data_IF_508306651975
#
_entry.id   IF_508306651975
#
_cell.length_a   1.000
_cell.length_b   1.000
_cell.length_c   1.000
_cell.angle_alpha   90.00
_cell.angle_beta   90.00
_cell.angle_gamma   90.00
#
_symmetry.space_group_name_H-M   'P 1'
#
loop_
_entity.id
_entity.type
_entity.pdbx_description
1 polymer ?
#
# COMPACT_ATOMS: atom_id res chain seq x y z
N UNK A 1 -28.50 -16.85 -13.30
CA UNK A 1 -26.89 -16.72 -13.83
C UNK A 1 -26.03 -18.13 -12.96
N UNK A 2 -24.96 -18.34 -13.97
CA UNK A 2 -24.10 -19.28 -13.28
C UNK A 2 -23.31 -18.87 -12.08
N UNK A 3 -24.01 -19.78 -10.88
CA UNK A 3 -23.04 -20.22 -9.95
C UNK A 3 -21.52 -20.74 -10.48
N UNK A 4 -20.64 -19.37 -10.07
CA UNK A 4 -18.99 -20.03 -9.86
C UNK A 4 -19.03 -21.69 -9.40
N UNK A 5 -18.42 -22.56 -9.46
CA UNK A 5 -18.24 -23.90 -8.80
C UNK A 5 -16.80 -23.74 -9.16
N UNK A 6 -15.95 -23.73 -8.22
CA UNK A 6 -14.52 -23.75 -8.37
C UNK A 6 -14.06 -25.02 -8.00
N UNK A 7 -13.16 -25.77 -8.77
CA UNK A 7 -12.49 -27.04 -8.81
C UNK A 7 -11.98 -27.01 -7.51
N UNK A 8 -11.26 -28.28 -7.73
CA UNK A 8 -10.32 -28.43 -6.62
C UNK A 8 -9.22 -28.02 -6.70
N UNK A 9 -8.74 -28.27 -8.05
CA UNK A 9 -7.41 -27.76 -8.85
C UNK A 9 -7.20 -26.45 -9.07
N UNK A 10 -8.10 -25.70 -9.00
CA UNK A 10 -8.47 -23.71 -8.61
C UNK A 10 -8.17 -23.85 -7.26
N UNK A 11 -8.31 -24.52 -6.69
CA UNK A 11 -7.98 -24.55 -4.67
C UNK A 11 -6.45 -24.42 -4.49
N UNK A 12 -5.98 -25.59 -4.92
CA UNK A 12 -4.94 -26.34 -5.22
C UNK A 12 -3.51 -25.32 -5.66
N UNK A 13 -4.53 -24.71 -6.75
CA UNK A 13 -3.42 -23.37 -7.46
C UNK A 13 -2.87 -22.35 -6.80
N UNK A 14 -4.16 -21.94 -6.27
CA UNK A 14 -4.19 -20.32 -5.75
C UNK A 14 -3.37 -20.33 -4.26
N UNK A 15 -3.50 -22.09 -3.61
CA UNK A 15 -2.99 -22.27 -1.99
C UNK A 15 -1.42 -22.52 -1.75
N UNK A 16 -1.30 -23.07 -3.11
CA UNK A 16 -0.06 -23.34 -4.00
C UNK A 16 0.96 -21.58 -3.28
N UNK A 17 2.37 -22.43 -2.50
CA UNK A 17 3.50 -21.72 -1.92
C UNK A 17 4.80 -22.55 -2.59
N UNK A 18 5.42 -21.08 -2.68
CA UNK A 18 7.01 -20.99 -3.74
C UNK A 18 7.78 -21.84 -3.44
N UNK A 19 7.88 -22.52 -2.05
CA UNK A 19 8.62 -23.31 -1.30
C UNK A 19 7.35 -24.50 -0.46
N UNK A 20 7.81 -25.61 -0.82
CA UNK A 20 7.54 -27.00 0.04
C UNK A 20 8.00 -26.93 0.98
N UNK A 21 7.58 -26.00 2.01
CA UNK A 21 8.20 -26.44 3.73
C UNK A 21 7.65 -27.80 4.26
N UNK A 22 8.77 -28.78 4.14
CA UNK A 22 8.41 -30.09 5.13
C UNK A 22 8.88 -29.61 6.47
N UNK A 23 7.90 -28.94 7.21
CA UNK A 23 7.74 -28.33 8.43
C UNK A 23 6.46 -29.64 9.43
N UNK A 24 7.25 -30.48 9.62
CA UNK A 24 6.59 -31.42 10.69
C UNK A 24 6.07 -29.96 11.86
N UNK A 25 4.38 -30.12 11.64
CA UNK A 25 3.86 -29.33 12.60
C UNK A 25 2.66 -30.48 12.73
N UNK A 26 2.56 -30.52 14.41
CA UNK A 26 1.59 -31.11 14.55
C UNK A 26 0.23 -31.09 14.54
N UNK A 27 -0.48 -31.57 13.84
CA UNK A 27 -2.18 -31.44 13.56
C UNK A 27 -2.45 -29.94 13.56
N UNK A 28 -1.67 -29.45 12.04
CA UNK A 28 -2.52 -27.93 12.07
C UNK A 28 -3.57 -28.08 10.64
N UNK A 29 -4.83 -27.77 11.30
CA UNK A 29 -5.96 -27.91 10.54
C UNK A 29 -6.05 -26.28 9.73
N UNK A 30 -5.50 -25.27 10.02
CA UNK A 30 -5.29 -24.20 9.26
C UNK A 30 -5.35 -24.50 7.94
N UNK A 31 -6.06 -23.03 7.70
CA UNK A 31 -6.19 -22.91 6.32
C UNK A 31 -4.96 -22.38 5.31
N UNK A 32 -4.65 -22.33 4.51
CA UNK A 32 -3.30 -21.53 3.73
C UNK A 32 -3.86 -20.47 4.15
N UNK A 33 -4.70 -19.67 4.00
CA UNK A 33 -4.88 -18.11 4.14
C UNK A 33 -4.66 -17.80 6.14
N UNK A 34 -5.35 -18.56 6.57
CA UNK A 34 -5.19 -18.51 8.30
C UNK A 34 -3.94 -18.26 8.84
N UNK A 35 -2.77 -19.00 7.85
CA UNK A 35 -1.48 -19.03 7.99
C UNK A 35 -0.80 -18.18 7.48
N UNK A 36 -1.09 -17.48 6.02
CA UNK A 36 -0.48 -16.34 5.97
C UNK A 36 -0.93 -15.53 6.65
N UNK A 37 -2.14 -14.85 7.16
CA UNK A 37 -2.40 -14.15 8.18
C UNK A 37 -1.54 -13.76 9.61
N UNK A 38 -1.34 -15.57 9.99
CA UNK A 38 -0.12 -15.63 11.38
C UNK A 38 1.29 -15.26 10.43
N UNK A 39 1.53 -15.08 9.57
CA UNK A 39 2.91 -15.07 9.10
C UNK A 39 2.95 -13.44 8.92
N UNK A 40 1.87 -12.47 8.70
CA UNK A 40 2.32 -11.09 8.37
C UNK A 40 1.82 -10.46 9.38
N UNK A 41 0.63 -11.08 10.16
CA UNK A 41 0.64 -10.47 11.83
C UNK A 41 2.11 -10.75 12.80
N UNK A 42 2.90 -11.75 12.45
CA UNK A 42 4.07 -11.57 13.51
C UNK A 42 5.36 -11.62 12.83
N UNK A 43 4.96 -11.25 11.69
CA UNK A 43 6.35 -10.49 10.77
C UNK A 43 7.21 -8.96 12.11
N UNK A 44 8.08 -8.87 11.92
CA UNK A 44 8.79 -7.27 11.78
C UNK A 44 8.75 -6.26 11.09
N UNK A 45 8.23 -6.41 10.14
CA UNK A 45 7.98 -5.44 8.68
C UNK A 45 6.50 -5.11 9.38
N UNK A 46 5.37 -5.68 9.84
CA UNK A 46 4.05 -5.28 10.44
C UNK A 46 4.35 -4.85 11.56
N UNK A 47 4.78 -5.35 12.21
CA UNK A 47 5.02 -4.63 13.99
C UNK A 47 5.37 -3.24 13.95
N UNK A 48 6.48 -2.77 13.03
CA UNK A 48 6.96 -1.41 12.39
C UNK A 48 6.49 -0.26 12.20
N UNK A 49 5.13 -1.19 11.41
CA UNK A 49 3.76 -0.12 11.21
C UNK A 49 3.30 0.79 12.39
N UNK A 50 3.36 0.62 13.36
CA UNK A 50 3.38 1.46 14.73
C UNK A 50 3.92 2.25 15.01
N UNK A 51 5.42 1.97 14.15
CA UNK A 51 6.28 3.46 14.68
C UNK A 51 6.82 4.23 13.19
N UNK A 52 6.11 4.11 11.90
CA UNK A 52 5.95 4.78 10.36
C UNK A 52 4.55 5.37 10.97
N UNK A 53 4.93 6.74 10.51
CA UNK A 53 4.48 8.09 10.09
C UNK A 53 3.11 7.55 9.17
N UNK A 54 1.47 7.79 9.17
CA UNK A 54 0.63 7.98 8.35
C UNK A 54 0.70 9.02 7.66
N UNK A 55 0.23 10.33 8.68
CA UNK A 55 -0.07 11.61 8.18
C UNK A 55 0.31 12.36 9.26
N UNK A 56 0.52 12.29 10.06
CA UNK A 56 1.62 13.12 11.25
C UNK A 56 2.43 12.09 11.82
N UNK A 57 3.43 13.25 12.14
CA UNK A 57 4.58 12.67 12.75
C UNK A 57 4.89 12.28 13.95
N UNK A 58 5.21 11.70 15.06
CA UNK A 58 5.46 10.98 16.07
C UNK A 58 5.60 12.22 17.18
N UNK A 59 4.89 12.61 18.19
CA UNK A 59 5.36 13.39 19.09
C UNK A 59 4.96 14.41 19.74
N UNK A 60 3.47 14.91 19.06
CA UNK A 60 3.04 15.72 19.63
C UNK A 60 1.61 15.45 20.43
N UNK A 61 1.03 14.30 20.31
CA UNK A 61 0.00 13.86 20.69
C UNK A 61 -0.17 12.21 20.79
N UNK A 62 -0.51 11.89 21.73
CA UNK A 62 -0.58 10.03 22.05
C UNK A 62 -2.02 9.57 21.48
N UNK A 63 -2.63 9.84 20.43
CA UNK A 63 -3.47 9.47 19.97
C UNK A 63 -4.15 10.04 17.99
N UNK A 64 -2.65 9.99 17.59
CA UNK A 64 -2.85 9.55 16.11
C UNK A 64 -2.84 8.07 16.14
N UNK A 65 -2.95 8.14 14.38
CA UNK A 65 -3.29 6.86 13.80
C UNK A 65 -1.83 6.73 13.04
N UNK A 66 -1.34 5.39 13.48
CA UNK A 66 -0.29 4.80 12.72
C UNK A 66 -0.37 3.99 11.66
N UNK A 67 0.34 3.26 10.80
CA UNK A 67 0.16 2.63 9.84
C UNK A 67 -0.42 1.25 10.32
N UNK A 68 0.04 0.94 11.57
CA UNK A 68 -0.54 -0.39 12.15
C UNK A 68 -2.44 -0.06 12.37
N UNK A 69 -2.68 1.14 13.19
CA UNK A 69 -4.22 0.93 13.03
C UNK A 69 -4.74 1.48 12.01
N UNK A 70 -4.49 1.87 11.17
CA UNK A 70 -5.00 2.11 9.48
C UNK A 70 -4.94 0.63 8.72
N UNK A 71 -4.22 0.07 8.69
CA UNK A 71 -4.14 -1.44 8.20
C UNK A 71 -5.16 -2.27 8.88
N UNK A 72 -4.99 -2.05 10.13
CA UNK A 72 -6.41 -2.76 11.17
C UNK A 72 -7.82 -2.47 10.44
N UNK A 73 -7.97 -1.00 10.63
CA UNK A 73 -9.29 -0.50 10.02
C UNK A 73 -9.76 -0.55 8.65
N UNK A 74 -8.81 -0.80 7.75
CA UNK A 74 -8.62 -1.29 6.35
C UNK A 74 -9.55 -2.54 6.31
N UNK A 75 -8.42 -3.43 7.36
CA UNK A 75 -9.10 -4.77 7.27
C UNK A 75 -10.56 -5.48 7.65
N UNK A 76 -11.20 -4.31 8.64
CA UNK A 76 -12.05 -4.46 9.31
C UNK A 76 -13.18 -4.17 8.22
N UNK A 77 -12.92 -2.86 7.62
CA UNK A 77 -13.61 -2.54 5.87
C UNK A 77 -13.56 -3.60 5.13
N UNK A 78 -12.37 -4.46 4.87
CA UNK A 78 -12.13 -4.73 4.06
C UNK A 78 -12.97 -6.21 3.81
N UNK A 79 -13.17 -6.92 5.58
CA UNK A 79 -14.10 -8.27 5.51
C UNK A 79 -15.16 -7.51 5.57
N UNK A 80 -15.51 -6.35 5.91
CA UNK A 80 -17.16 -6.38 5.76
C UNK A 80 -17.49 -6.01 4.75
N UNK A 81 -17.18 -5.07 3.14
CA UNK A 81 -16.79 -5.41 2.01
C UNK A 81 -17.39 -6.87 1.72
N UNK A 82 -15.90 -8.01 2.41
CA UNK A 82 -16.69 -9.53 1.84
C UNK A 82 -17.47 -10.26 2.05
N UNK A 83 -18.50 -9.73 3.28
CA UNK A 83 -19.71 -10.01 4.13
C UNK A 83 -20.52 -9.68 2.94
N UNK A 84 -21.12 -8.32 2.82
CA UNK A 84 -21.96 -7.45 2.54
C UNK A 84 -22.36 -7.89 0.88
N UNK A 85 -21.07 -8.40 0.32
CA UNK A 85 -20.86 -8.57 -1.19
C UNK A 85 -21.28 -10.43 -1.30
N UNK A 86 -21.13 -11.28 -0.72
CA UNK A 86 -22.05 -12.28 -0.53
C UNK A 86 -23.16 -12.60 -0.07
N UNK A 87 -23.57 -11.70 0.42
CA UNK A 87 -25.19 -11.25 0.70
C UNK A 87 -25.93 -10.70 -0.95
N UNK A 88 -25.60 -9.65 -1.25
CA UNK A 88 -25.36 -8.74 -2.81
C UNK A 88 -26.06 -9.48 -3.48
N UNK A 89 -24.77 -10.32 -3.78
CA UNK A 89 -24.40 -11.19 -4.80
C UNK A 89 -23.35 -12.49 -4.75
N UNK A 90 -25.03 -13.25 -4.78
CA UNK A 90 -24.30 -14.72 -4.15
C UNK A 90 -23.95 -15.65 -4.88
N UNK A 91 -23.90 -15.24 -5.88
CA UNK A 91 -23.58 -16.13 -7.31
C UNK A 91 -21.44 -15.73 -7.16
N UNK A 92 -20.98 -14.84 -6.64
CA UNK A 92 -19.42 -14.82 -6.29
C UNK A 92 -19.50 -15.13 -5.50
N UNK A 93 -19.78 -15.81 -4.61
CA UNK A 93 -19.74 -16.45 -2.84
C UNK A 93 -18.20 -17.23 -3.24
N UNK A 94 -18.01 -18.25 -3.88
CA UNK A 94 -17.49 -19.11 -4.49
C UNK A 94 -15.64 -18.71 -4.18
N UNK A 95 -15.91 -17.27 -4.95
CA UNK A 95 -14.75 -16.45 -5.86
C UNK A 95 -14.42 -15.68 -4.91
N UNK A 96 -15.47 -15.08 -4.00
CA UNK A 96 -15.03 -13.90 -3.04
C UNK A 96 -13.92 -14.68 -1.75
N UNK A 97 -12.55 -13.88 -1.20
CA UNK A 97 -11.77 -14.22 -0.58
C UNK A 97 -12.32 -14.41 0.75
N UNK A 98 -11.80 -15.63 1.42
CA UNK A 98 -11.84 -16.26 2.76
C UNK A 98 -11.57 -15.02 3.92
N UNK A 99 -12.31 -14.06 5.25
CA UNK A 99 -12.09 -13.49 6.04
C UNK A 99 -10.04 -13.38 6.42
N UNK A 100 -9.96 -14.65 6.46
CA UNK A 100 -8.06 -14.71 6.53
C UNK A 100 -7.17 -14.04 5.31
N UNK A 101 -7.88 -14.19 4.12
CA UNK A 101 -7.43 -13.67 3.02
C UNK A 101 -7.28 -12.45 2.74
N UNK A 102 -8.81 -11.99 2.99
CA UNK A 102 -8.66 -10.28 3.00
C UNK A 102 -8.14 -9.77 4.16
N UNK A 103 -8.37 -10.21 5.11
CA UNK A 103 -7.18 -9.58 6.23
C UNK A 103 -5.68 -9.64 6.17
N UNK A 104 -5.31 -10.56 5.50
CA UNK A 104 -3.66 -10.63 4.96
C UNK A 104 -3.21 -9.70 4.57
N UNK A 105 -4.37 -9.20 3.12
CA UNK A 105 -4.32 -8.18 2.04
C UNK A 105 -4.30 -7.16 2.87
N UNK A 106 -5.26 -6.64 3.33
CA UNK A 106 -5.35 -4.87 4.15
C UNK A 106 -4.40 -4.71 5.02
N UNK A 107 -4.19 -6.03 5.88
CA UNK A 107 -2.65 -5.99 6.36
C UNK A 107 -1.17 -5.87 6.28
N UNK A 108 -0.96 -6.19 5.46
CA UNK A 108 -0.17 -6.21 4.58
C UNK A 108 0.30 -4.95 3.90
N UNK A 109 -0.91 -4.55 2.74
CA UNK A 109 -0.46 -3.70 2.42
C UNK A 109 0.23 -2.50 2.43
N UNK A 110 0.60 -2.26 3.31
CA UNK A 110 0.82 -0.84 3.50
C UNK A 110 3.09 -0.92 4.68
N UNK A 111 3.12 -2.28 4.53
CA UNK A 111 4.70 -3.10 5.30
C UNK A 111 5.76 -2.75 4.24
N UNK A 112 5.56 -2.33 3.18
CA UNK A 112 6.86 -1.45 2.16
C UNK A 112 7.18 -0.24 2.28
N UNK A 113 6.00 0.50 2.91
CA UNK A 113 6.30 2.38 3.18
C UNK A 113 7.51 2.49 3.88
N UNK A 114 8.28 3.12 3.63
CA UNK A 114 9.36 3.49 3.99
C UNK A 114 9.45 4.47 5.31
N UNK A 115 10.11 4.81 6.10
CA UNK A 115 9.96 6.13 7.52
C UNK A 115 9.86 7.09 6.55
N UNK A 116 8.95 8.40 7.33
CA UNK A 116 8.22 9.41 6.78
C UNK A 116 7.85 9.53 5.35
N UNK A 117 6.93 8.46 5.48
CA UNK A 117 5.44 8.47 4.55
C UNK A 117 6.54 8.48 3.31
N UNK A 118 5.60 9.90 2.26
CA UNK A 118 5.71 9.84 1.41
C UNK A 118 7.07 11.11 1.00
N UNK A 119 7.39 11.48 1.60
CA UNK A 119 9.15 12.12 1.67
C UNK A 119 10.25 10.61 1.83
N UNK A 120 10.40 10.00 2.26
CA UNK A 120 11.03 8.81 2.18
C UNK A 120 10.95 8.30 1.13
N UNK A 121 9.71 8.28 0.69
CA UNK A 121 9.61 7.14 -0.87
C UNK A 121 10.40 8.05 -2.27
N UNK A 122 9.76 9.35 -1.81
CA UNK A 122 10.56 10.31 -2.69
C UNK A 122 12.01 10.10 -2.83
N UNK A 123 12.56 10.11 -1.71
CA UNK A 123 14.28 10.50 -0.98
C UNK A 123 14.49 8.77 -2.08
N UNK A 124 13.87 7.75 -1.27
CA UNK A 124 14.32 6.61 -2.05
C UNK A 124 14.45 6.31 -3.40
N UNK A 125 13.63 6.75 -3.87
CA UNK A 125 13.22 7.10 -5.63
C UNK A 125 14.13 7.58 -5.91
N UNK A 126 14.42 8.62 -5.61
CA UNK A 126 15.62 9.37 -6.33
C UNK A 126 17.55 8.90 -6.13
N UNK A 127 17.68 8.72 -4.82
CA UNK A 127 18.59 7.94 -4.71
C UNK A 127 19.08 6.34 -5.33
N UNK A 128 17.84 5.46 -5.53
CA UNK A 128 17.74 4.48 -6.67
C UNK A 128 17.91 4.53 -8.03
N UNK A 129 17.66 6.26 -8.47
CA UNK A 129 17.29 6.31 -9.77
C UNK A 129 17.58 5.71 -10.62
N UNK A 130 19.17 5.32 -10.53
CA UNK A 130 19.61 4.46 -11.59
C UNK A 130 20.09 3.49 -11.29
N UNK A 131 19.23 2.98 -10.50
CA UNK A 131 19.28 1.36 -9.81
C UNK A 131 18.13 0.85 -9.76
N UNK A 132 16.64 1.19 -10.56
CA UNK A 132 15.63 0.48 -10.46
C UNK A 132 14.59 1.32 -9.67
N UNK A 133 15.06 2.65 -9.34
CA UNK A 133 13.90 3.14 -8.22
C UNK A 133 13.59 2.44 -6.94
N UNK A 134 12.62 3.29 -6.61
CA UNK A 134 11.77 2.97 -5.51
C UNK A 134 10.36 3.34 -4.95
N UNK A 135 9.56 2.12 -4.58
CA UNK A 135 7.64 2.15 -4.73
C UNK A 135 7.59 1.55 -3.66
N UNK A 136 6.53 2.23 -2.64
CA UNK A 136 5.90 1.11 -1.63
C UNK A 136 5.36 -0.06 -1.84
N UNK A 137 4.69 -0.32 -3.34
CA UNK A 137 3.82 -1.67 -3.17
C UNK A 137 4.79 -2.47 -3.65
N UNK A 138 5.70 -2.22 -4.31
CA UNK A 138 7.03 -3.02 -5.17
C UNK A 138 7.74 -3.49 -3.80
N UNK A 139 7.90 -2.49 -2.68
CA UNK A 139 8.85 -2.61 -1.99
C UNK A 139 7.53 -3.43 -0.68
N UNK A 140 6.62 -3.52 -0.87
CA UNK A 140 5.66 -4.56 0.34
C UNK A 140 5.30 -6.25 -0.80
N UNK A 141 5.92 -6.28 -2.10
CA UNK A 141 5.65 -7.71 -2.54
C UNK A 141 6.82 -8.10 -2.18
N UNK A 142 8.38 -7.28 -2.48
CA UNK A 142 9.40 -7.36 -1.98
C UNK A 142 9.72 -8.32 -0.40
N UNK A 143 8.74 -7.26 0.57
CA UNK A 143 8.94 -7.49 1.97
C UNK A 143 8.25 -9.23 2.23
N UNK A 144 7.51 -9.13 1.45
CA UNK A 144 6.46 -10.67 1.55
C UNK A 144 7.11 -11.94 1.67
N UNK A 145 7.45 -11.52 0.23
CA UNK A 145 8.24 -12.64 -0.94
C UNK A 145 9.61 -12.76 -1.01
N UNK A 146 10.17 -12.26 -0.06
CA UNK A 146 12.15 -12.34 -0.33
C UNK A 146 12.47 -12.00 1.13
N UNK A 147 12.33 -10.84 1.56
CA UNK A 147 13.05 -10.08 2.97
C UNK A 147 13.00 -10.60 4.34
N UNK A 148 10.83 -11.01 4.87
CA UNK A 148 10.92 -11.05 5.89
C UNK A 148 11.34 -13.03 5.67
N UNK A 149 12.30 -12.88 7.25
CA UNK A 149 12.96 -14.21 7.42
C UNK A 149 12.24 -15.00 7.85
N UNK A 150 10.82 -15.92 7.21
CA UNK A 150 10.73 -16.84 8.05
C UNK A 150 10.83 -18.14 7.24
N UNK A 151 11.30 -18.05 5.64
CA UNK A 151 12.06 -18.88 5.22
C UNK A 151 13.40 -17.78 4.97
N UNK A 152 14.61 -19.06 3.97
CA UNK A 152 15.69 -18.53 3.85
C UNK A 152 15.62 -17.82 2.38
N UNK A 153 15.02 -18.21 1.77
CA UNK A 153 14.86 -17.43 -0.12
C UNK A 153 13.03 -16.90 -0.22
N UNK A 154 12.24 -17.29 0.93
CA UNK A 154 11.08 -17.20 0.09
C UNK A 154 10.18 -16.14 1.09
N UNK A 155 10.69 -15.11 1.78
CA UNK A 155 10.41 -14.49 2.36
C UNK A 155 9.18 -15.55 3.43
N UNK A 156 8.68 -14.56 3.47
CA UNK A 156 6.97 -15.04 4.45
C UNK A 156 6.51 -16.37 3.76
N UNK A 157 6.61 -16.53 2.33
CA UNK A 157 6.26 -18.01 1.40
C UNK A 157 4.98 -18.11 1.97
N UNK A 158 4.03 -17.16 1.62
CA UNK A 158 2.73 -16.63 1.73
C UNK A 158 2.17 -17.54 0.04
N UNK A 159 0.76 -17.57 0.55
CA UNK A 159 0.18 -18.49 -0.65
C UNK A 159 -0.14 -17.34 -2.23
N UNK A 160 -0.24 -18.31 -3.49
CA UNK A 160 -0.23 -17.22 -4.60
C UNK A 160 -1.43 -16.18 -4.56
N UNK A 161 -2.31 -16.52 -3.70
CA UNK A 161 -3.61 -15.91 -4.04
C UNK A 161 -3.21 -14.35 -3.53
N UNK A 162 -2.85 -14.66 -1.95
CA UNK A 162 -2.37 -13.41 -1.08
C UNK A 162 -1.23 -13.11 -2.10
N UNK A 163 -0.40 -13.55 -2.77
CA UNK A 163 0.97 -12.01 -3.47
C UNK A 163 0.28 -11.97 -4.53
N UNK A 164 -1.01 -12.77 -5.26
CA UNK A 164 -1.32 -11.77 -6.39
C UNK A 164 -2.62 -10.68 -5.77
N UNK A 165 -2.70 -10.95 -4.88
CA UNK A 165 -4.27 -9.41 -4.55
C UNK A 165 -3.09 -8.45 -4.14
N UNK A 166 -1.59 -8.59 -3.18
CA UNK A 166 -1.00 -7.55 -3.07
C UNK A 166 0.17 -6.64 -4.32
N UNK A 167 -0.74 -7.56 -5.66
CA UNK A 167 0.13 -7.30 -6.88
C UNK A 167 -0.79 -6.00 -7.33
N UNK A 168 -0.82 -4.92 -6.59
CA UNK A 168 -1.92 -3.07 -6.77
C UNK A 168 -1.31 -2.86 -8.59
N UNK A 169 -0.63 -2.96 -8.29
CA UNK A 169 0.53 -2.84 -10.54
C UNK A 169 1.02 -3.26 -10.81
N UNK A 170 0.38 -4.70 -11.67
CA UNK A 170 1.25 -5.87 -12.22
C UNK A 170 1.85 -5.67 -13.35
N UNK A 171 2.83 -5.03 -13.62
CA UNK A 171 3.76 -4.24 -14.53
C UNK A 171 5.18 -4.17 -13.96
N UNK A 172 6.63 -4.12 -14.59
CA UNK A 172 7.68 -4.22 -13.91
C UNK A 172 7.79 -2.13 -13.81
N UNK A 173 8.43 -1.75 -12.87
CA UNK A 173 8.77 -0.03 -12.85
C UNK A 173 9.21 0.55 -14.39
N UNK A 174 10.08 -0.47 -15.03
CA UNK A 174 10.29 0.11 -15.93
C UNK A 174 10.14 0.56 -17.16
N UNK A 175 8.79 -0.21 -17.39
CA UNK A 175 7.62 -0.46 -17.67
C UNK A 175 6.49 0.90 -17.67
N UNK A 176 6.36 1.07 -16.48
CA UNK A 176 5.24 2.37 -16.15
C UNK A 176 6.38 3.81 -15.92
N UNK A 177 7.87 3.69 -15.53
CA UNK A 177 8.64 4.53 -15.45
C UNK A 177 8.18 5.65 -16.82
N UNK A 178 8.63 6.67 -16.42
CA UNK A 178 8.64 7.94 -17.83
C UNK A 178 10.13 7.76 -18.32
N UNK A 179 10.65 8.10 -19.95
CA UNK A 179 11.62 7.50 -20.44
C UNK A 179 12.04 9.33 -20.30
N UNK A 180 12.02 10.25 -19.89
CA UNK A 180 12.45 11.36 -19.69
C UNK A 180 12.28 11.96 -17.98
N UNK A 181 13.26 11.41 -17.71
CA UNK A 181 13.15 12.00 -16.08
C UNK A 181 13.78 13.72 -15.71
N UNK A 182 13.36 14.52 -14.79
CA UNK A 182 13.88 15.39 -14.03
C UNK A 182 15.63 15.09 -14.53
N UNK A 183 16.41 16.39 -14.51
CA UNK A 183 17.77 16.85 -14.56
C UNK A 183 17.88 16.22 -12.70
N UNK A 184 19.08 15.45 -12.79
CA UNK A 184 20.02 15.63 -11.72
C UNK A 184 20.18 16.83 -10.52
N UNK A 185 19.61 17.23 -9.76
CA UNK A 185 20.33 17.86 -8.81
C UNK A 185 21.92 18.12 -7.99
N UNK A 186 22.14 19.21 -8.37
CA UNK A 186 23.34 19.12 -7.96
C UNK A 186 23.82 19.18 -6.15
N UNK A 187 22.82 19.23 -5.46
CA UNK A 187 22.70 19.01 -4.06
C UNK A 187 20.99 18.48 -3.45
N UNK A 188 20.80 17.53 -3.16
CA UNK A 188 19.30 16.82 -3.10
C UNK A 188 18.68 17.94 -1.83
N UNK A 189 19.09 19.22 -1.28
CA UNK A 189 18.17 19.56 -0.86
C UNK A 189 17.54 20.54 -1.79
N UNK A 190 17.69 20.54 -2.83
CA UNK A 190 17.02 21.24 -3.94
C UNK A 190 16.57 20.37 -4.76
N UNK A 191 15.87 18.97 -4.44
CA UNK A 191 15.06 18.08 -4.50
C UNK A 191 13.44 19.16 -4.53
N UNK A 192 13.06 18.77 -5.80
CA UNK A 192 11.35 19.12 -5.58
C UNK A 192 11.03 17.29 -5.49
N UNK A 193 9.78 17.84 -4.81
CA UNK A 193 9.33 16.17 -4.38
C UNK A 193 8.28 15.51 -5.38
N UNK A 194 7.60 16.54 -6.12
CA UNK A 194 6.28 16.53 -6.99
C UNK A 194 7.26 15.93 -8.56
N UNK A 195 8.52 16.00 -8.95
CA UNK A 195 9.40 16.12 -10.19
C UNK A 195 10.01 14.77 -10.12
N UNK A 196 9.74 13.85 -8.57
CA UNK A 196 10.42 12.52 -8.47
C UNK A 196 9.67 11.66 -7.67
N UNK A 197 7.90 12.01 -7.57
CA UNK A 197 7.26 10.55 -7.11
C UNK A 197 7.60 9.35 -8.14
N UNK A 198 7.64 8.35 -7.16
CA UNK A 198 7.71 7.19 -8.08
C UNK A 198 7.07 6.38 -8.99
N UNK A 199 7.04 5.92 -9.93
CA UNK A 199 6.49 5.36 -10.76
C UNK A 199 6.09 4.08 -9.86
N UNK A 200 4.94 3.20 -10.56
CA UNK A 200 4.26 2.44 -9.82
C UNK A 200 4.48 0.71 -10.56
N UNK A 201 4.73 -0.28 -9.74
CA UNK A 201 5.17 -2.03 -10.16
C UNK A 201 5.80 -2.24 -9.83
N UNK A 202 6.34 -3.67 -9.97
CA UNK A 202 7.49 -4.58 -9.71
C UNK A 202 8.68 -3.84 -9.60
N UNK A 203 9.65 -4.57 -8.48
CA UNK A 203 10.87 -4.64 -9.13
C UNK A 203 11.56 -5.39 -9.95
N UNK A 204 12.34 -4.81 -10.82
CA UNK A 204 12.90 -6.38 -11.92
C UNK A 204 13.75 -7.40 -11.14
N UNK A 205 14.41 -6.89 -9.97
CA UNK A 205 14.89 -7.57 -8.70
C UNK A 205 14.12 -8.80 -8.31
N UNK A 206 12.98 -8.63 -8.25
CA UNK A 206 11.62 -9.60 -7.61
C UNK A 206 10.89 -10.25 -9.10
N UNK A 207 11.86 -10.34 -9.95
CA UNK A 207 10.61 -10.93 -11.68
C UNK A 207 10.42 -12.23 -11.36
N UNK A 208 10.93 -13.25 -10.51
CA UNK A 208 11.22 -14.51 -10.56
C UNK A 208 9.61 -14.69 -9.88
N UNK A 209 9.79 -14.25 -8.63
CA UNK A 209 8.14 -14.43 -8.33
C UNK A 209 6.99 -13.99 -8.31
N UNK A 210 7.39 -12.81 -9.37
CA UNK A 210 6.19 -12.27 -10.04
C UNK A 210 5.43 -12.91 -11.51
N UNK A 211 6.44 -12.94 -11.55
CA UNK A 211 6.34 -14.80 -13.15
C UNK A 211 5.71 -15.55 -12.16
N UNK A 212 6.59 -16.10 -11.34
CA UNK A 212 5.76 -17.48 -10.74
C UNK A 212 4.18 -17.43 -10.22
N UNK A 213 3.98 -15.97 -9.65
CA UNK A 213 2.72 -15.78 -9.53
C UNK A 213 1.75 -15.66 -10.59
N UNK A 214 2.14 -15.08 -11.75
CA UNK A 214 1.63 -15.38 -12.89
C UNK A 214 1.33 -15.87 -13.99
N UNK A 215 2.21 -17.20 -13.55
CA UNK A 215 2.28 -18.47 -14.18
C UNK A 215 1.01 -19.22 -14.01
N UNK A 216 -0.35 -19.26 -13.44
CA UNK A 216 -1.40 -20.51 -13.75
C UNK A 216 -2.30 -18.97 -15.11
N UNK A 217 -1.74 -17.85 -15.27
CA UNK A 217 -3.06 -17.14 -16.11
C UNK A 217 -2.14 -17.50 -17.44
N UNK A 218 -3.18 -17.44 -19.04
CA UNK A 218 -2.87 -18.16 -20.04
C UNK A 218 -1.75 -16.58 -20.06
N UNK A 219 -1.29 -16.61 -21.72
CA UNK A 219 -0.86 -15.76 -22.52
C UNK A 219 -1.29 -14.36 -22.74
N UNK A 220 -2.45 -14.65 -22.70
CA UNK A 220 -3.81 -13.69 -23.39
C UNK A 220 -3.88 -12.58 -21.73
N UNK A 221 -4.61 -13.61 -20.84
CA UNK A 221 -4.80 -12.87 -19.34
C UNK A 221 -3.32 -12.11 -19.08
N UNK A 222 -2.09 -12.57 -19.42
CA UNK A 222 -0.98 -11.85 -18.51
C UNK A 222 -0.48 -10.46 -19.37
N UNK A 223 -0.94 -10.85 -20.38
CA UNK A 223 -0.96 -8.83 -21.23
C UNK A 223 -1.85 -8.28 -21.18
N UNK A 224 -3.05 -8.42 -21.13
CA UNK A 224 -4.07 -7.91 -20.21
C UNK A 224 -3.53 -7.11 -19.48
N UNK A 225 -3.88 -7.62 -18.44
CA UNK A 225 -3.26 -7.55 -16.81
C UNK A 225 -2.22 -6.91 -16.66
N UNK A 226 -1.20 -6.90 -17.42
CA UNK A 226 0.09 -5.24 -17.10
C UNK A 226 -0.43 -4.62 -18.26
N UNK A 227 -1.71 -4.66 -19.08
CA UNK A 227 -2.25 -2.82 -20.02
C UNK A 227 -2.08 -1.73 -18.96
N UNK A 228 -1.64 -0.57 -20.05
CA UNK A 228 -1.75 0.23 -19.01
C UNK A 228 -2.95 0.75 -19.21
N UNK A 229 -3.35 2.23 -18.44
CA UNK A 229 -4.74 2.30 -18.26
C UNK A 229 -5.00 3.63 -19.73
N UNK A 230 -3.94 4.22 -20.15
CA UNK A 230 -3.88 4.86 -21.61
C UNK A 230 -2.47 4.79 -22.10
N UNK A 231 -2.45 5.01 -23.70
CA UNK A 231 -1.35 5.43 -24.01
C UNK A 231 -0.40 6.45 -23.47
N UNK A 232 0.97 6.75 -23.20
CA UNK A 232 1.55 7.31 -22.88
C UNK A 232 1.29 9.03 -23.36
N UNK A 233 0.82 10.34 -22.86
CA UNK A 233 0.96 11.79 -23.67
C UNK A 233 2.07 12.60 -23.42
N UNK A 234 2.78 12.68 -22.56
CA UNK A 234 4.09 12.79 -22.55
C UNK A 234 5.22 12.25 -22.05
N UNK A 235 6.14 12.56 -22.10
CA UNK A 235 7.44 11.49 -21.86
C UNK A 235 7.75 11.97 -20.31
N UNK A 236 7.35 12.90 -20.19
CA UNK A 236 7.80 13.04 -18.21
C UNK A 236 6.28 12.03 -17.63
N UNK A 237 5.32 11.61 -18.63
CA UNK A 237 4.54 10.88 -17.63
C UNK A 237 4.74 9.61 -17.27
N UNK A 238 4.92 9.43 -15.61
CA UNK A 238 4.34 7.62 -15.08
C UNK A 238 3.29 7.47 -15.52
N UNK A 239 3.12 6.05 -16.31
CA UNK A 239 1.95 5.31 -16.81
C UNK A 239 1.58 4.45 -15.21
N UNK A 240 0.08 3.91 -15.03
CA UNK A 240 -0.46 2.95 -14.40
C UNK A 240 -1.18 1.80 -14.89
N UNK A 241 -0.86 0.62 -14.79
CA UNK A 241 -1.70 -0.39 -15.31
C UNK A 241 -3.25 -0.31 -14.80
N UNK A 242 -3.72 -1.05 -15.40
CA UNK A 242 -5.71 -0.55 -15.44
C UNK A 242 -5.80 -2.02 -14.83
N UNK A 243 -5.52 -2.75 -14.69
CA UNK A 243 -6.38 -3.97 -14.12
C UNK A 243 -5.41 -4.72 -12.59
N UNK A 244 -6.44 -4.76 -11.94
CA UNK A 244 -5.95 -5.77 -10.27
C UNK A 244 -7.09 -7.15 -10.84
N UNK A 245 -6.48 -7.93 -9.18
CA UNK A 245 -7.11 -8.72 -9.02
C UNK A 245 -8.61 -8.71 -8.30
N UNK A 246 -9.33 -9.33 -8.51
CA UNK A 246 -10.52 -8.92 -7.31
C UNK A 246 -10.25 -8.64 -6.20
N UNK A 247 -9.52 -9.76 -5.72
CA UNK A 247 -9.04 -9.56 -4.24
C UNK A 247 -8.49 -8.18 -3.73
N UNK A 248 -7.37 -7.83 -4.78
CA UNK A 248 -6.93 -6.01 -4.91
C UNK A 248 -7.48 -5.19 -5.02
N UNK A 249 -8.93 -5.32 -5.80
CA UNK A 249 -9.67 -4.23 -6.04
C UNK A 249 -10.39 -4.43 -4.46
N UNK A 250 -10.74 -5.36 -3.85
CA UNK A 250 -11.60 -5.16 -2.25
C UNK A 250 -10.58 -4.15 -1.71
N UNK A 251 -9.61 -4.80 -1.14
CA UNK A 251 -8.23 -4.38 -0.58
C UNK A 251 -8.20 -2.31 -1.10
N UNK A 252 -8.02 -2.28 -2.10
CA UNK A 252 -7.86 -0.71 -2.17
C UNK A 252 -9.03 -0.42 -2.11
N UNK A 253 -10.69 -0.52 -2.44
CA UNK A 253 -11.41 -0.01 -2.22
C UNK A 253 -11.51 0.23 -0.44
N UNK A 254 -10.82 -0.61 0.35
CA UNK A 254 -10.92 -1.01 2.03
C UNK A 254 -10.04 0.28 2.03
N UNK A 255 -8.74 0.46 1.76
CA UNK A 255 -7.56 0.95 1.90
C UNK A 255 -8.28 2.71 1.77
N UNK A 256 -8.74 2.95 0.67
CA UNK A 256 -9.02 3.78 0.29
C UNK A 256 -10.48 5.05 1.36
N UNK A 257 -11.31 4.04 1.60
CA UNK A 257 -12.79 4.02 2.44
C UNK A 257 -11.69 4.74 3.81
N UNK A 258 -10.88 3.99 4.71
CA UNK A 258 -10.20 4.12 5.39
C UNK A 258 -9.36 5.32 5.49
N UNK A 259 -8.60 5.58 4.67
CA UNK A 259 -7.67 7.09 3.98
C UNK A 259 -8.90 8.06 3.82
N UNK A 260 -10.43 7.97 3.15
CA UNK A 260 -11.09 8.98 3.07
C UNK A 260 -11.88 9.28 4.04
N UNK A 261 -12.16 8.60 5.34
CA UNK A 261 -13.08 8.83 6.10
C UNK A 261 -12.14 8.80 7.57
N UNK A 262 -11.75 7.67 7.68
CA UNK A 262 -10.83 7.74 9.00
C UNK A 262 -9.36 8.87 9.41
N UNK A 263 -8.65 9.02 8.14
CA UNK A 263 -8.05 10.13 8.20
C UNK A 263 -8.76 11.15 8.06
N UNK A 264 -9.72 11.89 7.76
CA UNK A 264 -10.67 12.59 7.97
C UNK A 264 -11.32 12.73 9.38
N UNK A 265 -11.92 11.78 10.31
CA UNK A 265 -11.68 11.62 11.64
C UNK A 265 -11.04 12.82 12.35
N UNK A 266 -9.80 12.11 12.23
CA UNK A 266 -8.23 12.55 12.73
C UNK A 266 -8.16 14.19 12.55
N UNK A 267 -8.43 14.43 11.33
CA UNK A 267 -8.09 15.81 11.13
C UNK A 267 -9.27 16.76 11.89
N UNK A 268 -10.42 16.54 11.99
CA UNK A 268 -11.35 17.15 12.68
C UNK A 268 -11.02 17.21 14.05
N UNK A 269 -10.51 16.17 15.03
CA UNK A 269 -10.28 16.12 16.02
C UNK A 269 -9.11 16.55 16.59
N UNK A 270 -8.10 16.91 15.26
CA UNK A 270 -7.19 17.12 15.87
C UNK A 270 -6.61 18.79 15.54
N UNK A 271 -8.27 19.66 14.86
CA UNK A 271 -8.43 20.73 14.69
C UNK A 271 -7.98 21.02 13.36
N UNK A 272 -7.30 20.00 12.54
CA UNK A 272 -6.24 20.55 11.14
C UNK A 272 -7.43 20.80 10.75
N UNK A 273 -8.64 20.71 10.41
CA UNK A 273 -9.92 21.13 9.27
C UNK A 273 -11.05 21.87 10.16
N UNK A 274 -11.44 22.51 9.24
CA UNK A 274 -12.77 23.84 9.91
C UNK A 274 -13.83 23.26 9.42
N UNK A 275 -15.18 23.68 9.90
CA UNK A 275 -16.48 23.30 9.68
C UNK A 275 -16.56 24.08 8.09
N UNK A 276 -16.03 25.76 8.03
CA UNK A 276 -16.24 25.98 6.59
C UNK A 276 -15.46 25.35 5.83
N UNK A 277 -14.41 25.06 5.78
CA UNK A 277 -13.12 24.21 4.73
C UNK A 277 -14.19 23.17 4.34
N UNK A 278 -14.76 22.02 5.30
CA UNK A 278 -15.92 21.15 4.97
C UNK A 278 -17.22 21.44 4.22
N UNK A 279 -17.58 22.55 4.87
CA UNK A 279 -19.09 23.04 3.96
C UNK A 279 -18.80 23.43 3.07
N UNK A 280 -17.32 24.19 2.32
CA UNK A 280 -17.19 24.61 1.27
C UNK A 280 -16.87 23.84 0.31
N UNK A 281 -16.05 22.54 0.71
CA UNK A 281 -14.98 21.74 -0.31
C UNK A 281 -15.98 20.20 -0.68
N UNK A 282 -16.61 19.87 0.09
CA UNK A 282 -17.24 18.90 0.80
C UNK A 282 -18.98 18.55 0.35
N UNK A 283 -19.33 19.07 1.51
CA UNK A 283 -20.85 19.32 1.95
C UNK A 283 -21.67 19.86 0.46
N UNK A 284 -21.09 20.86 0.14
CA UNK A 284 -21.54 21.33 -1.43
C UNK A 284 -21.89 20.61 -2.19
N UNK A 285 -20.66 19.88 -2.72
CA UNK A 285 -20.91 19.10 -3.22
C UNK A 285 -21.50 17.84 -3.62
N UNK A 286 -22.00 17.34 -2.25
CA UNK A 286 -22.35 16.19 -1.66
C UNK A 286 -23.91 16.37 -1.30
N UNK A 287 -24.24 17.50 -1.39
CA UNK A 287 -25.62 18.20 -1.79
C UNK A 287 -26.62 17.91 -2.84
N UNK A 288 -25.58 17.36 -3.79
CA UNK A 288 -25.80 17.12 -5.71
C UNK A 288 -25.42 16.58 -5.99
N UNK A 289 -24.94 15.15 -5.40
CA UNK A 289 -23.71 13.90 -5.98
C UNK A 289 -24.80 12.84 -6.46
N UNK A 290 -26.12 12.45 -6.86
CA UNK A 290 -26.73 11.42 -7.40
C UNK A 290 -26.90 10.45 -6.30
N UNK A 291 -26.75 10.77 -4.69
CA UNK A 291 -27.26 9.61 -4.04
C UNK A 291 -27.99 9.66 -3.10
N UNK A 292 -29.27 9.65 -3.01
CA UNK A 292 -30.50 9.97 -2.80
C UNK A 292 -30.45 9.91 -1.36
N UNK A 293 -29.55 8.97 -0.72
CA UNK A 293 -29.87 8.42 0.90
C UNK A 293 -28.75 9.91 1.47
N UNK A 294 -27.30 10.34 0.75
CA UNK A 294 -26.80 11.21 1.27
C UNK A 294 -27.44 12.75 1.36
N UNK A 295 -27.46 12.85 0.08
CA UNK A 295 -28.62 14.17 -0.26
C UNK A 295 -29.22 14.62 0.89
N UNK A 296 -30.04 13.84 1.64
CA UNK A 296 -31.02 14.09 2.26
C UNK A 296 -30.27 14.02 3.51
N UNK A 297 -28.97 13.51 3.81
CA UNK A 297 -28.81 13.38 5.35
C UNK A 297 -27.19 14.56 5.46
N UNK A 298 -26.48 14.54 4.23
CA UNK A 298 -25.70 15.38 4.37
C UNK A 298 -25.23 16.65 5.49
N UNK A 299 -26.56 17.78 5.58
CA UNK A 299 -26.53 18.79 7.00
C UNK A 299 -26.73 17.92 8.10
N UNK A 300 -27.52 17.08 8.49
CA UNK A 300 -27.17 16.59 9.88
C UNK A 300 -25.69 15.68 9.61
N UNK A 301 -25.19 14.96 9.06
CA UNK A 301 -24.28 14.44 8.72
C UNK A 301 -22.54 15.74 8.82
N UNK A 302 -22.68 16.91 8.49
CA UNK A 302 -22.00 17.83 8.23
C UNK A 302 -22.03 18.60 10.01
N UNK A 303 -22.96 18.35 10.23
CA UNK A 303 -23.16 18.83 11.80
C UNK A 303 -22.48 17.71 12.97
N UNK A 304 -23.12 16.98 12.71
CA UNK A 304 -22.62 15.67 13.86
C UNK A 304 -21.49 15.78 13.61
N UNK A 305 -20.70 15.35 12.58
CA UNK A 305 -19.06 15.93 12.48
C UNK A 305 -18.05 16.10 13.02
N UNK A 306 -18.98 17.97 13.10
CA UNK A 306 -18.25 19.04 13.90
C UNK A 306 -18.67 19.01 15.04
N UNK A 307 -19.62 18.03 15.70
CA UNK A 307 -20.49 17.99 16.87
C UNK A 307 -19.77 17.53 18.15
N UNK A 308 -20.18 16.96 18.89
CA UNK A 308 -19.90 15.69 20.35
C UNK A 308 -19.15 15.20 19.62
N UNK A 309 -18.05 14.43 20.31
CA UNK A 309 -17.29 13.18 20.20
C UNK A 309 -18.39 11.96 19.62
N UNK A 310 -19.41 11.82 20.55
CA UNK A 310 -20.47 10.62 20.20
C UNK A 310 -21.38 10.74 18.68
N UNK A 311 -21.65 11.91 18.41
CA UNK A 311 -22.35 12.58 17.13
C UNK A 311 -21.26 12.26 16.06
N UNK A 312 -20.06 12.27 16.32
CA UNK A 312 -18.60 12.09 15.05
C UNK A 312 -18.80 11.20 15.27
N UNK A 313 -19.02 9.86 15.57
CA UNK A 313 -18.54 8.44 15.49
C UNK A 313 -19.80 7.98 14.91
N UNK A 314 -21.11 8.41 15.06
CA UNK A 314 -21.78 7.88 14.37
C UNK A 314 -22.09 8.30 13.24
N UNK A 315 -21.69 9.97 12.68
CA UNK A 315 -21.26 10.14 11.44
C UNK A 315 -20.71 10.00 10.22
N UNK A 316 -19.09 8.95 11.30
CA UNK A 316 -18.20 8.56 10.52
C UNK A 316 -18.56 6.77 10.30
N UNK A 317 -19.45 6.08 11.51
CA UNK A 317 -19.92 4.90 10.84
C UNK A 317 -21.08 4.79 10.26
N UNK A 318 -21.47 6.05 9.89
CA UNK A 318 -22.50 6.36 8.62
C UNK A 318 -21.85 6.47 7.35
N UNK A 319 -21.10 7.05 7.30
CA UNK A 319 -20.17 7.89 6.11
C UNK A 319 -19.66 6.11 5.26
N UNK A 320 -19.19 5.34 6.38
CA UNK A 320 -18.49 3.78 6.01
C UNK A 320 -19.27 3.19 5.62
N UNK A 321 -20.59 2.79 6.29
CA UNK A 321 -21.69 2.04 5.61
C UNK A 321 -21.90 2.25 4.57
N UNK A 322 -22.35 3.58 4.25
CA UNK A 322 -22.56 4.02 3.10
C UNK A 322 -21.82 3.64 1.75
N UNK A 323 -20.59 3.78 2.24
CA UNK A 323 -19.33 3.59 1.02
C UNK A 323 -19.63 2.06 0.59
N UNK A 324 -19.45 0.93 1.90
CA UNK A 324 -19.59 -0.04 1.82
C UNK A 324 -20.54 -0.69 1.26
N UNK A 325 -21.57 -0.20 1.67
CA UNK A 325 -23.27 -0.86 1.08
C UNK A 325 -23.56 -0.49 -0.50
N UNK A 326 -22.47 0.50 -1.39
CA UNK A 326 -23.04 0.44 -2.43
C UNK A 326 -22.30 -0.44 -3.65
N UNK A 327 -21.07 -1.00 -2.49
CA UNK A 327 -19.84 -1.97 -3.66
C UNK A 327 -20.52 -3.13 -3.90
N UNK A 328 -20.16 -3.22 -5.45
CA UNK A 328 -20.70 -4.68 -6.17
C UNK A 328 -19.38 -5.03 -7.13
N UNK A 329 -19.80 -6.15 -7.06
CA UNK A 329 -18.59 -6.85 -8.37
C UNK A 329 -19.04 -6.62 -9.88
N UNK A 330 -18.47 -5.99 -10.80
CA UNK A 330 -19.10 -6.23 -12.15
C UNK A 330 -17.71 -6.38 -13.13
N UNK A 331 -17.71 -7.13 -14.15
CA UNK A 331 -16.35 -7.36 -14.97
C UNK A 331 -15.69 -6.80 -15.39
N UNK A 332 -14.47 -6.82 -14.83
CA UNK A 332 -13.76 -5.69 -15.00
C UNK A 332 -12.97 -5.14 -16.23
N UNK A 333 -13.36 -5.46 -17.53
CA UNK A 333 -13.97 -5.20 -19.16
C UNK A 333 -15.39 -4.66 -19.36
N UNK A 334 -15.75 -3.73 -19.17
CA UNK A 334 -16.76 -3.92 -19.95
C UNK A 334 -17.69 -2.83 -20.83
N UNK A 335 -16.85 -2.87 -21.74
CA UNK A 335 -17.36 -2.03 -22.78
C UNK A 335 -16.06 -2.62 -23.91
N UNK A 336 -15.89 -3.60 -24.03
CA UNK A 336 -14.70 -4.41 -24.78
C UNK A 336 -15.22 -6.12 -25.62
N UNK A 337 -14.15 -6.52 -26.91
CA UNK A 337 -14.56 -7.79 -27.23
C UNK A 337 -13.12 -8.53 -26.61
N UNK A 338 -12.46 -8.08 -25.48
CA UNK A 338 -11.27 -8.91 -25.18
C UNK A 338 -12.49 -8.84 -23.69
N UNK A 339 -11.91 -10.25 -22.44
CA UNK A 339 -12.47 -10.58 -21.96
C UNK A 339 -11.21 -11.67 -21.09
N UNK A 340 -10.98 -11.62 -19.77
CA UNK A 340 -9.92 -12.25 -19.24
C UNK A 340 -10.81 -13.82 -19.04
N UNK A 341 -10.09 -14.64 -19.30
CA UNK A 341 -10.77 -16.27 -18.49
C UNK A 341 -10.60 -16.43 -17.62
N UNK A 342 -9.36 -15.87 -16.68
CA UNK A 342 -8.98 -16.23 -15.22
C UNK A 342 -10.36 -15.64 -14.64
N UNK A 343 -10.99 -16.45 -13.86
CA UNK A 343 -11.97 -15.41 -12.90
C UNK A 343 -11.65 -14.70 -12.17
N UNK A 344 -10.79 -14.60 -11.25
CA UNK A 344 -10.02 -13.75 -10.44
C UNK A 344 -9.58 -12.40 -10.98
N UNK A 345 -9.29 -12.70 -12.56
CA UNK A 345 -8.73 -10.87 -13.06
C UNK A 345 -10.33 -10.79 -13.87
N UNK A 346 -11.15 -11.43 -14.47
CA UNK A 346 -12.27 -11.03 -15.29
C UNK A 346 -13.47 -9.97 -14.41
N UNK A 347 -13.39 -10.31 -12.77
CA UNK A 347 -14.06 -9.76 -11.99
C UNK A 347 -13.03 -8.34 -11.42
N UNK A 348 -13.81 -7.32 -10.61
CA UNK A 348 -13.95 -6.21 -10.24
C UNK A 348 -14.65 -5.87 -9.05
N UNK A 349 -14.37 -5.56 -7.79
CA UNK A 349 -15.22 -4.93 -6.80
C UNK A 349 -14.98 -3.21 -7.40
N UNK A 350 -16.24 -2.63 -7.47
CA UNK A 350 -16.38 -1.45 -7.93
C UNK A 350 -17.26 -0.78 -6.80
N UNK A 351 -16.98 0.60 -6.36
CA UNK A 351 -18.11 1.82 -6.12
C UNK A 351 -19.67 2.19 -6.91
N UNK A 352 -20.57 1.90 -7.20
CA UNK A 352 -21.75 3.06 -7.98
C UNK A 352 -20.89 4.99 -8.41
N UNK A 353 -21.48 4.75 -9.63
CA UNK A 353 -20.85 5.92 -9.95
C UNK A 353 -20.98 7.24 -8.95
N UNK A 354 -22.02 7.50 -8.61
CA UNK A 354 -22.49 8.57 -7.22
C UNK A 354 -21.31 8.39 -6.33
N UNK A 355 -21.06 7.38 -5.64
CA UNK A 355 -20.26 6.79 -4.45
C UNK A 355 -19.14 7.02 -4.61
N UNK A 356 -18.39 6.80 -6.09
CA UNK A 356 -16.89 6.75 -6.56
C UNK A 356 -16.94 7.96 -6.27
N UNK A 357 -17.34 8.88 -6.68
CA UNK A 357 -17.44 10.56 -6.56
C UNK A 357 -17.09 11.08 -5.17
N UNK A 358 -18.44 10.31 -4.64
CA UNK A 358 -18.27 10.75 -2.86
C UNK A 358 -16.71 10.37 -2.41
N UNK A 359 -16.56 9.25 -2.73
CA UNK A 359 -15.22 8.80 -2.18
C UNK A 359 -14.28 9.86 -2.55
N UNK A 360 -14.17 10.55 -3.77
CA UNK A 360 -13.30 11.23 -4.48
C UNK A 360 -12.72 12.46 -3.93
N UNK A 361 -14.48 12.74 -3.71
CA UNK A 361 -14.74 14.52 -3.16
C UNK A 361 -13.97 14.39 -1.53
N UNK A 362 -13.94 13.10 -0.75
CA UNK A 362 -13.54 12.94 0.70
C UNK A 362 -12.27 12.97 0.69
N UNK A 363 -11.30 12.03 -0.59
CA UNK A 363 -9.99 11.84 -0.65
C UNK A 363 -9.40 13.16 -1.04
N UNK A 364 -9.99 13.47 -1.86
CA UNK A 364 -9.39 15.26 -1.86
C UNK A 364 -9.50 16.23 -1.18
N UNK A 365 -10.37 16.28 -0.02
CA UNK A 365 -10.58 16.96 0.71
C UNK A 365 -9.42 16.79 1.66
N UNK A 366 -9.04 15.39 2.57
CA UNK A 366 -8.26 14.61 3.03
C UNK A 366 -6.53 15.06 2.25
N UNK A 367 -6.64 15.01 1.07
CA UNK A 367 -5.03 15.14 0.70
C UNK A 367 -4.90 16.85 0.41
N UNK A 368 -6.02 18.03 0.01
CA UNK A 368 -5.56 19.05 -0.01
C UNK A 368 -5.47 19.87 1.62
N UNK A 369 -6.54 19.43 2.50
CA UNK A 369 -6.47 20.06 3.62
C UNK A 369 -5.50 20.02 4.71
N UNK A 370 -5.08 18.55 4.38
CA UNK A 370 -4.00 17.55 5.73
C UNK A 370 -2.74 17.08 5.39
N UNK A 371 -2.84 16.38 4.08
CA UNK A 371 -1.45 16.02 3.63
C UNK A 371 -0.54 17.34 3.00
N UNK A 372 -1.52 18.41 1.92
CA UNK A 372 -0.99 19.66 1.61
C UNK A 372 -0.59 20.42 2.98
N UNK A 373 -0.55 20.20 3.60
CA UNK A 373 -0.47 21.21 4.64
C UNK A 373 0.73 21.86 4.96
N UNK A 374 1.46 23.15 5.08
CA UNK A 374 2.66 23.60 5.44
C UNK A 374 3.27 22.64 6.36
N UNK A 375 2.99 22.58 7.59
CA UNK A 375 3.18 22.29 8.53
C UNK A 375 3.48 20.41 8.44
N UNK A 376 2.92 19.83 7.64
CA UNK A 376 3.17 18.34 7.59
C UNK A 376 4.27 18.32 6.53
N UNK A 377 4.00 19.30 5.25
CA UNK A 377 4.99 19.48 4.43
C UNK A 377 6.53 19.45 4.74
N UNK A 378 7.02 20.51 6.08
CA UNK A 378 7.93 20.46 6.49
C UNK A 378 8.50 19.13 6.63
N UNK A 379 7.76 18.29 7.68
CA UNK A 379 7.80 17.18 8.46
C UNK A 379 8.39 16.11 7.06
N UNK A 380 7.67 16.27 6.04
CA UNK A 380 8.06 15.18 4.91
C UNK A 380 9.18 15.72 4.28
N UNK A 381 9.51 16.82 4.10
CA UNK A 381 10.68 17.29 3.41
C UNK A 381 12.19 17.26 4.11
N UNK A 382 11.68 17.72 5.90
CA UNK A 382 12.78 16.91 6.57
C UNK A 382 12.92 15.12 6.39
N UNK A 383 11.99 14.29 6.79
CA UNK A 383 12.47 13.19 6.35
C UNK A 383 13.38 12.73 5.25
N UNK A 384 12.48 13.20 4.31
CA UNK A 384 13.55 13.09 2.84
C UNK A 384 14.63 13.49 2.72
N UNK A 385 15.53 15.02 3.56
CA UNK A 385 16.50 14.84 3.74
C UNK A 385 17.50 13.99 4.48
N UNK A 386 16.80 13.33 5.56
CA UNK A 386 17.11 12.27 6.52
C UNK A 386 17.36 11.12 6.18
N UNK A 387 16.95 10.34 5.05
CA UNK A 387 16.94 8.95 4.23
C UNK A 387 17.94 9.56 2.72
N UNK A 388 17.83 10.36 2.08
CA UNK A 388 18.96 10.53 1.28
C UNK A 388 20.37 10.87 1.88
N UNK A 389 20.87 11.68 3.06
CA UNK A 389 21.77 11.60 3.68
C UNK A 389 22.41 10.34 4.61
N UNK A 390 21.42 9.48 4.55
CA UNK A 390 21.39 8.04 5.23
C UNK A 390 22.09 7.19 4.26
N UNK A 391 20.95 7.85 3.23
CA UNK A 391 21.49 6.62 1.45
C UNK A 391 22.58 6.56 1.75
N UNK A 392 22.82 8.16 1.02
CA UNK A 392 24.43 8.77 0.46
C UNK A 392 25.76 7.86 1.23
N UNK A 393 25.42 8.06 2.65
CA UNK A 393 26.55 7.25 3.91
C UNK A 393 26.60 6.06 3.26
N UNK A 394 25.72 5.35 3.21
CA UNK A 394 26.00 3.73 3.28
C UNK A 394 26.12 3.42 2.02
N UNK A 395 25.81 3.90 1.07
CA UNK A 395 26.28 3.75 -0.46
C UNK A 395 28.17 4.27 -0.76
N UNK A 396 28.31 5.45 -0.32
CA UNK A 396 29.99 5.37 -0.20
C UNK A 396 30.89 4.74 1.11
N UNK A 397 30.12 3.97 2.10
CA UNK A 397 31.51 2.89 2.66
C UNK A 397 30.34 1.81 3.69
N UNK A 398 29.93 0.97 2.43
CA UNK A 398 28.98 0.08 2.99
C UNK A 398 29.53 -0.87 3.93
N UNK A 399 30.75 -1.43 3.70
CA UNK A 399 31.09 -2.57 4.50
C UNK A 399 31.73 -1.86 5.77
N UNK A 400 31.76 -0.63 6.21
CA UNK A 400 31.96 0.06 7.32
C UNK A 400 30.71 0.80 8.19
N UNK A 401 29.57 0.52 7.55
CA UNK A 401 28.43 1.39 8.04
C UNK A 401 27.06 0.64 8.20
N UNK A 402 27.19 -0.26 7.05
CA UNK A 402 25.96 -1.38 7.25
C UNK A 402 26.54 -2.10 8.03
N UNK A 403 25.22 -2.61 8.91
CA UNK A 403 25.67 -3.88 10.41
C UNK A 403 25.63 -5.24 9.45
N UNK A 404 26.28 -6.07 10.08
CA UNK A 404 26.96 -7.57 9.43
C UNK A 404 26.36 -7.63 9.12
N UNK A 405 24.59 -8.33 8.82
CA UNK A 405 23.82 -9.24 8.42
C UNK A 405 23.34 -8.45 7.06
N UNK A 406 23.07 -7.00 6.75
CA UNK A 406 22.90 -6.32 5.93
C UNK A 406 24.21 -6.24 4.74
N UNK A 407 25.69 -6.02 5.29
CA UNK A 407 26.76 -6.07 5.01
C UNK A 407 26.99 -7.66 3.80
N UNK A 408 26.67 -8.39 5.06
CA UNK A 408 27.07 -9.49 3.94
C UNK A 408 26.28 -9.79 2.83
N UNK A 409 24.69 -9.42 3.01
CA UNK A 409 24.17 -9.57 1.41
C UNK A 409 24.47 -8.72 0.74
N UNK A 410 24.92 -7.14 0.55
CA UNK A 410 25.43 -6.53 0.25
C UNK A 410 26.95 -6.79 -0.99
N UNK A 411 27.32 -7.50 -0.02
CA UNK A 411 28.60 -8.16 -0.57
C UNK A 411 28.49 -9.16 -1.53
N UNK A 412 27.46 -10.06 -0.69
CA UNK A 412 26.74 -11.32 -1.80
C UNK A 412 26.61 -10.39 -3.30
N UNK A 413 25.21 -9.84 -3.16
CA UNK A 413 25.08 -8.83 -4.30
C UNK A 413 26.14 -8.25 -4.88
N UNK A 414 27.04 -7.68 -4.70
CA UNK A 414 28.11 -7.25 -5.07
C UNK A 414 28.79 -8.52 -6.02
N UNK A 415 29.49 -9.50 -5.58
CA UNK A 415 30.05 -10.07 -5.97
C UNK A 415 29.32 -11.03 -7.60
N UNK A 416 27.97 -11.20 -7.25
CA UNK A 416 27.35 -11.57 -7.85
C UNK A 416 26.60 -10.98 -9.31
N UNK A 417 27.02 -10.29 -9.08
CA UNK A 417 26.61 -8.82 -10.22
C UNK A 417 25.10 -8.15 -9.98
N UNK A 418 24.02 -8.68 -8.89
CA UNK A 418 22.99 -8.04 -8.79
C UNK A 418 23.08 -6.74 -8.19
N UNK A 419 22.11 -5.87 -7.89
CA UNK A 419 21.93 -5.03 -7.80
C UNK A 419 22.16 -4.34 -6.04
N UNK A 420 23.11 -4.53 -5.44
CA UNK A 420 23.93 -4.31 -4.16
C UNK A 420 23.10 -2.99 -3.35
N UNK A 421 22.52 -1.46 -4.30
CA UNK A 421 21.95 -0.53 -3.74
C UNK A 421 20.71 -1.02 -3.30
N UNK A 422 19.78 -1.91 -3.82
CA UNK A 422 18.52 -2.39 -3.36
C UNK A 422 19.04 -2.84 -2.03
N UNK A 423 19.97 -3.60 -1.88
CA UNK A 423 20.06 -3.82 0.38
C UNK A 423 20.42 -2.68 0.66
N UNK A 424 20.76 -1.80 0.21
CA UNK A 424 20.98 -0.48 1.36
C UNK A 424 19.03 0.36 1.22
N UNK A 425 18.61 0.33 -0.35
CA UNK A 425 17.11 0.47 0.11
C UNK A 425 16.16 -0.23 0.61
N UNK A 426 16.20 -1.60 0.82
CA UNK A 426 15.74 -2.48 1.59
C UNK A 426 15.81 -2.27 3.14
N UNK A 427 17.12 -2.13 3.61
CA UNK A 427 17.81 -1.40 4.75
C UNK A 427 17.18 -0.28 5.24
N UNK A 428 17.30 0.53 4.90
CA UNK A 428 16.67 2.07 4.87
C UNK A 428 14.60 1.80 5.07
N UNK A 429 14.40 1.40 4.19
CA UNK A 429 13.29 1.40 3.83
C UNK A 429 12.52 0.24 5.09
N UNK A 430 13.27 -0.68 5.64
CA UNK A 430 12.92 -1.72 7.08
C UNK A 430 12.48 -0.61 8.50
N UNK A 431 13.20 0.94 8.38
CA UNK A 431 13.53 1.51 9.19
C UNK A 431 12.26 1.85 10.10
N UNK A 432 12.23 2.14 11.55
CA UNK A 432 10.83 2.99 11.77
C UNK A 432 11.73 4.51 11.79
N UNK A 433 10.27 5.62 11.94
CA UNK A 433 10.81 6.95 11.57
C UNK A 433 12.05 7.00 12.62
N UNK A 434 11.69 6.70 14.39
CA UNK A 434 12.33 7.23 15.26
C UNK A 434 14.07 6.68 15.10
N UNK A 435 14.04 5.69 14.55
CA UNK A 435 15.28 4.69 14.43
C UNK A 435 16.23 5.58 13.07
N UNK A 436 15.69 5.70 12.41
CA UNK A 436 16.07 6.64 11.20
C UNK A 436 17.07 7.48 11.60
N UNK A 437 15.92 8.27 12.66
CA UNK A 437 16.46 9.92 13.60
C UNK A 437 17.45 9.72 14.23
N UNK A 438 17.42 8.66 15.13
CA UNK A 438 18.49 8.10 15.92
C UNK A 438 19.71 7.83 15.16
N UNK A 439 19.82 6.86 14.33
CA UNK A 439 20.87 6.37 13.14
C UNK A 439 21.86 7.36 12.34
N UNK A 440 20.85 8.64 11.83
CA UNK A 440 21.23 10.48 11.64
C UNK A 440 21.79 11.29 12.42
N UNK A 441 21.31 11.35 13.69
CA UNK A 441 21.88 11.67 14.73
C UNK A 441 23.48 11.33 14.81
N UNK A 442 23.49 10.13 15.42
CA UNK A 442 24.48 9.30 15.35
C UNK A 442 26.04 9.39 14.53
N UNK A 443 25.12 9.45 13.42
CA UNK A 443 26.42 9.12 11.84
C UNK A 443 27.01 10.60 12.17
N UNK A 444 25.69 11.74 12.21
CA UNK A 444 26.11 13.06 11.49
C UNK A 444 25.82 14.75 12.76
N UNK A 445 25.65 14.27 14.08
CA UNK A 445 25.74 15.09 14.60
C UNK A 445 26.44 14.76 15.96
N UNK A 446 27.60 15.80 16.11
CA UNK A 446 28.59 15.52 17.13
C UNK A 446 28.60 15.44 18.42
N UNK A 447 27.05 15.56 19.05
CA UNK A 447 26.71 15.70 19.98
C UNK A 447 25.62 14.31 20.40
N UNK A 448 25.52 13.48 19.70
CA UNK A 448 24.88 12.22 19.97
C UNK A 448 25.97 11.44 20.86
N UNK A 449 25.67 10.92 21.94
CA UNK A 449 26.50 9.89 22.61
C UNK A 449 26.67 8.76 21.70
N UNK A 450 27.59 8.36 21.76
CA UNK A 450 28.09 7.09 20.85
C UNK A 450 27.70 5.91 21.69
N UNK A 451 26.30 5.47 21.38
CA UNK A 451 25.62 4.19 22.23
C UNK A 451 25.59 3.62 21.11
N UNK A 452 26.35 2.33 21.29
CA UNK A 452 26.44 1.08 20.32
C UNK A 452 24.99 0.17 20.83
N UNK A 453 24.22 1.10 20.30
CA UNK A 453 22.68 0.19 21.05
C UNK A 453 23.08 -1.25 20.18
N UNK A 454 23.12 -2.60 20.67
CA UNK A 454 23.28 -3.77 19.99
C UNK A 454 21.46 -4.19 19.52
N UNK A 455 21.16 -4.64 18.15
CA UNK A 455 20.19 -4.61 17.63
C UNK A 455 19.57 -5.89 18.65
#
# INVERSE_FOLDING_TARGET
>A
MPSFTLTHDFSLQWEARKSNEQKERRNDHRSAYQRDRARILHSAAFRRLQAKTQVHGAGHHDFYRTRLTHSLEASQIGTGIVAQLKIKQPEFRALLPSNSLMESLCLAHDIGHPPFGHGGEVALNYMMRQHGGFEGNAQTFRIVSLLEPYTEHFGMNLSRRTLLGLLKYPAFISQTCAPDRPADVHHFRHLKAKDWYPAKGVYRDDQTTFEWVLAPFSAHDRELFSQMRHPRQHPTEHLKTRFKSLDCSIMELADDIAYGVHDLEDAIVMGIVTREQWQEAVASKLADCGEPWLETRISVLSEQLFGTHHQRKDAIGAMVNALLTSIHIAPAIQNGIDSFDAPLLQWTAVLSDPMETVLDVLKQFVSQFVVHKPDIQRLEYKGQQLIMELFDAFAADPERLLPENTRDRWLHAQNSGDNAHRIIADYISGMTDGFAQRLYSTLFHPTAAMGVESE
#
